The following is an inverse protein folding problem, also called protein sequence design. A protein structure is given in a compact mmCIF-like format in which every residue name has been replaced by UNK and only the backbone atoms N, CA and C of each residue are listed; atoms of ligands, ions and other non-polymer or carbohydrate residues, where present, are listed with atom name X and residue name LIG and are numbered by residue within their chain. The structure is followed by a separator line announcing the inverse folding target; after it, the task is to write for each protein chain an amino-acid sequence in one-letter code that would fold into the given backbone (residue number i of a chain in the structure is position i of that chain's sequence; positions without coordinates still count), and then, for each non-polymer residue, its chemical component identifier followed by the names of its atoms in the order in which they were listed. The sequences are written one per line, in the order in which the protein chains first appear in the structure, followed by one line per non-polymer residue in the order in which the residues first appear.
data_IF_751455023046
#
_entry.id   IF_751455023046
#
_cell.length_a   1.000
_cell.length_b   1.000
_cell.length_c   1.000
_cell.angle_alpha   90.00
_cell.angle_beta   90.00
_cell.angle_gamma   90.00
#
_symmetry.space_group_name_H-M   'P 1'
#
loop_
_entity.id
_entity.type
_entity.pdbx_description
1 polymer ?
#
# COMPACT_ATOMS: atom_id res chain seq x y z
N UNK A 1 -5.26 -7.52 0.00
CA UNK A 1 -5.75 -6.23 -0.69
C UNK A 1 -6.38 -6.50 -1.72
N UNK A 2 -7.12 -5.62 -2.30
CA UNK A 2 -8.07 -5.72 -3.41
C UNK A 2 -7.10 -5.61 -4.64
N UNK A 3 -6.37 -4.68 -4.19
CA UNK A 3 -5.35 -4.25 -5.63
C UNK A 3 -4.16 -4.27 -4.61
N UNK A 4 -3.12 -3.84 -5.84
CA UNK A 4 -2.09 -3.48 -5.37
C UNK A 4 -2.09 -1.82 -5.26
N UNK A 5 -1.52 -1.16 -4.12
CA UNK A 5 -1.88 -0.03 -3.52
C UNK A 5 -0.73 1.62 -4.38
N UNK A 6 -1.46 2.20 -4.56
CA UNK A 6 -1.10 3.48 -5.26
C UNK A 6 -0.54 4.18 -4.63
N UNK A 7 0.73 5.17 -4.79
CA UNK A 7 0.82 5.95 -3.57
C UNK A 7 1.56 7.40 -4.83
N UNK A 8 1.47 8.36 -4.22
CA UNK A 8 2.01 9.34 -4.47
C UNK A 8 3.96 9.76 -4.45
N UNK A 9 4.61 10.56 -5.00
CA UNK A 9 5.80 10.72 -4.41
C UNK A 9 5.98 10.48 -3.03
N UNK A 10 5.05 11.56 -2.45
CA UNK A 10 5.48 12.21 -1.33
C UNK A 10 5.30 11.07 -0.50
N UNK A 11 4.09 10.38 -0.64
CA UNK A 11 3.94 9.11 0.11
C UNK A 11 4.79 8.23 0.27
N UNK A 12 5.43 7.81 -0.75
CA UNK A 12 6.85 6.91 -1.46
C UNK A 12 8.20 7.47 -0.20
N UNK A 13 8.08 9.09 -0.47
CA UNK A 13 9.28 9.31 0.40
C UNK A 13 9.57 9.17 1.91
N UNK A 14 7.69 9.35 2.07
CA UNK A 14 8.03 8.41 3.89
C UNK A 14 7.91 7.59 3.94
N UNK A 15 7.57 6.43 3.23
CA UNK A 15 7.32 5.04 3.26
C UNK A 15 8.93 4.49 2.89
N UNK A 16 9.72 4.77 2.51
CA UNK A 16 11.27 4.58 2.02
C UNK A 16 11.96 4.66 3.47
N UNK A 17 11.58 6.17 4.53
CA UNK A 17 11.98 6.05 5.75
C UNK A 17 11.95 5.04 6.18
N UNK A 18 10.53 4.63 6.44
CA UNK A 18 10.38 3.42 7.21
C UNK A 18 11.01 1.92 6.88
N UNK A 19 11.20 1.93 5.74
CA UNK A 19 11.87 0.90 4.56
C UNK A 19 13.57 0.83 5.14
N UNK A 20 14.19 2.24 5.48
CA UNK A 20 15.34 2.00 5.76
C UNK A 20 15.83 1.42 7.16
N UNK A 21 14.64 1.22 7.86
CA UNK A 21 15.34 1.15 9.45
C UNK A 21 15.02 -0.51 9.21
N UNK A 22 14.34 -1.41 8.54
CA UNK A 22 14.48 -2.59 8.33
C UNK A 22 16.07 -3.05 8.25
N UNK A 23 15.81 -4.84 8.27
CA UNK A 23 17.36 -5.56 8.45
C UNK A 23 17.58 -5.44 6.46
N UNK A 24 19.03 -5.56 6.68
CA UNK A 24 19.05 -6.14 4.76
C UNK A 24 18.38 -7.35 4.71
N UNK A 25 18.17 -8.43 5.47
CA UNK A 25 17.80 -9.49 5.18
C UNK A 25 16.22 -9.66 4.96
N UNK A 26 15.52 -8.55 5.78
CA UNK A 26 13.81 -8.39 5.38
C UNK A 26 13.62 -7.98 3.81
N UNK A 27 14.57 -6.52 4.01
CA UNK A 27 14.39 -6.30 2.57
C UNK A 27 14.64 -6.77 1.25
N UNK A 28 15.75 -8.17 1.62
CA UNK A 28 15.36 -9.09 0.26
C UNK A 28 14.90 -9.99 -0.30
N UNK A 29 14.12 -10.09 1.01
CA UNK A 29 12.65 -10.87 1.29
C UNK A 29 11.64 -9.96 0.36
N UNK A 30 11.63 -8.99 1.04
CA UNK A 30 10.35 -7.71 0.36
C UNK A 30 10.18 -7.47 -0.89
N UNK A 31 12.02 -7.39 -1.45
CA UNK A 31 12.62 -6.97 -2.85
C UNK A 31 12.02 -8.24 -3.66
N UNK A 32 12.05 -9.77 -2.71
CA UNK A 32 11.20 -11.34 -3.94
C UNK A 32 9.96 -10.51 -4.29
N UNK A 33 9.32 -10.99 -3.08
CA UNK A 33 7.99 -10.71 -2.84
C UNK A 33 7.65 -9.42 -3.65
N UNK A 34 7.95 -8.31 -3.88
CA UNK A 34 7.28 -7.21 -4.42
C UNK A 34 7.64 -7.47 -6.07
N UNK A 35 8.68 -8.33 -6.74
CA UNK A 35 8.50 -8.88 -8.15
C UNK A 35 7.71 -9.60 -7.99
N UNK A 36 7.75 -10.91 -7.68
CA UNK A 36 6.06 -11.34 -7.64
C UNK A 36 5.07 -10.97 -7.69
N UNK A 37 4.70 -10.11 -6.89
CA UNK A 37 3.86 -9.13 -6.89
C UNK A 37 2.96 -8.44 -8.11
N UNK A 38 4.51 -7.79 -8.66
CA UNK A 38 4.18 -7.26 -10.02
C UNK A 38 4.02 -8.32 -11.03
N UNK A 39 3.71 -9.00 -10.84
CA UNK A 39 3.66 -10.23 -11.84
C UNK A 39 2.33 -11.06 -11.75
N UNK A 40 2.19 -10.93 -10.38
CA UNK A 40 0.68 -11.44 -10.21
C UNK A 40 -0.65 -11.05 -10.67
N UNK A 41 -1.22 -11.82 -10.87
CA UNK A 41 -2.72 -11.43 -12.18
C UNK A 41 -3.73 -11.70 -11.17
N UNK A 42 -3.81 -12.87 -9.81
CA UNK A 42 -4.72 -13.09 -9.20
C UNK A 42 -4.91 -12.41 -8.04
N UNK A 43 -6.33 -11.93 -7.43
CA UNK A 43 -6.98 -11.15 -6.69
C UNK A 43 -7.71 -12.18 -5.36
N UNK A 44 -7.26 -11.25 -4.65
CA UNK A 44 -6.81 -10.59 -3.78
C UNK A 44 -4.96 -10.15 -3.69
N UNK A 45 -4.50 -9.79 -3.38
CA UNK A 45 -3.18 -9.72 -3.02
C UNK A 45 -2.95 -9.41 -1.61
N UNK A 46 -1.55 -9.93 -1.34
CA UNK A 46 -1.21 -9.91 -0.03
C UNK A 46 -0.24 -9.23 -0.27
N UNK A 47 0.27 -8.09 0.96
CA UNK A 47 1.15 -6.82 0.93
C UNK A 47 2.45 -7.42 1.56
N UNK A 48 3.65 -7.45 0.27
CA UNK A 48 5.05 -7.77 0.64
C UNK A 48 5.46 -7.31 2.03
N UNK A 49 4.97 -6.01 2.66
CA UNK A 49 5.59 -5.65 3.81
C UNK A 49 4.99 -6.32 4.88
N UNK A 50 3.93 -6.89 4.93
CA UNK A 50 3.31 -7.52 6.07
C UNK A 50 4.10 -8.81 6.47
N UNK A 51 4.71 -8.92 8.03
CA UNK A 51 5.03 -9.62 8.72
C UNK A 51 3.66 -10.87 9.06
N UNK A 52 3.91 -11.92 7.99
CA UNK A 52 3.39 -12.82 8.21
C UNK A 52 3.11 -13.49 9.31
N UNK A 53 4.18 -14.24 10.35
CA UNK A 53 4.31 -14.32 11.55
C UNK A 53 3.38 -13.62 12.49
N UNK A 54 3.49 -12.50 12.46
CA UNK A 54 3.03 -11.17 13.33
C UNK A 54 1.21 -10.82 13.10
N UNK A 55 1.30 -11.02 12.01
CA UNK A 55 -0.07 -9.69 11.04
C UNK A 55 0.16 -8.56 11.11
N UNK A 56 1.77 -8.21 11.24
CA UNK A 56 1.70 -6.63 11.45
C UNK A 56 2.61 -6.35 10.32
N UNK A 57 2.49 -4.73 10.38
CA UNK A 57 3.35 -3.92 9.37
C UNK A 57 4.27 -3.22 10.07
N UNK A 58 5.62 -3.94 9.51
CA UNK A 58 6.57 -3.05 10.04
C UNK A 58 6.39 -1.39 9.93
N UNK A 59 6.24 -1.13 9.03
CA UNK A 59 6.02 0.30 8.72
C UNK A 59 4.86 0.81 8.27
N UNK A 60 3.94 0.60 9.74
CA UNK A 60 2.47 1.08 10.35
C UNK A 60 2.47 2.76 10.16
N UNK A 61 3.54 3.01 10.63
CA UNK A 61 3.47 4.63 10.98
C UNK A 61 3.69 5.38 9.13
N UNK A 62 4.49 4.96 8.89
CA UNK A 62 4.69 5.21 6.95
C UNK A 62 3.65 4.74 6.32
N UNK A 63 2.58 4.16 6.96
CA UNK A 63 1.48 3.79 5.47
C UNK A 63 1.04 4.87 4.85
N UNK A 64 0.78 4.63 3.26
CA UNK A 64 0.33 5.52 2.78
C UNK A 64 -1.77 5.77 2.85
N UNK A 65 -2.30 6.45 2.14
CA UNK A 65 -3.32 7.00 2.17
C UNK A 65 -4.63 5.73 1.89
N UNK A 66 -3.68 4.99 0.64
CA UNK A 66 -4.46 3.67 0.33
C UNK A 66 -4.54 2.61 1.35
N UNK A 67 -3.25 2.59 2.40
CA UNK A 67 -3.92 1.53 3.07
C UNK A 67 -4.65 1.52 4.55
N UNK A 68 -4.48 3.29 4.79
CA UNK A 68 -4.97 4.26 5.93
C UNK A 68 -6.24 4.00 5.88
N UNK A 69 -7.05 3.56 4.32
CA UNK A 69 -8.25 4.10 4.21
C UNK A 69 -8.56 2.99 3.73
N UNK A 70 -8.12 1.69 3.66
CA UNK A 70 -8.08 0.59 3.28
C UNK A 70 -9.58 -0.12 3.93
N UNK A 71 -10.56 -0.26 2.98
CA UNK A 71 -12.31 -0.75 3.96
C UNK A 71 -13.27 0.29 3.76
N UNK A 72 -12.40 1.83 4.70
CA UNK A 72 -13.27 2.69 5.16
C UNK A 72 -13.81 3.82 4.22
N UNK A 73 -13.47 3.65 3.12
CA UNK A 73 -13.97 4.63 1.91
C UNK A 73 -15.06 3.97 0.85
N UNK A 74 -16.10 4.89 0.03
CA UNK A 74 -16.62 4.43 -0.90
C UNK A 74 -16.19 4.97 -2.18
N UNK A 75 -16.20 4.21 -2.91
CA UNK A 75 -16.19 4.05 -4.23
C UNK A 75 -17.10 4.36 -5.03
N UNK A 76 -17.48 5.44 -5.89
CA UNK A 76 -19.09 5.91 -7.07
C UNK A 76 -19.08 4.28 -7.52
N UNK A 77 -20.25 3.87 -7.09
CA UNK A 77 -20.91 2.87 -7.50
C UNK A 77 -20.03 1.74 -8.11
N UNK A 78 -19.59 1.70 -6.61
CA UNK A 78 -17.96 0.35 -6.99
C UNK A 78 -18.66 -0.64 -5.08
N UNK A 79 -19.48 0.28 -4.26
CA UNK A 79 -19.61 -0.08 -2.76
C UNK A 79 -18.29 0.15 -2.13
N UNK A 80 -18.18 -0.78 -0.99
CA UNK A 80 -17.25 -0.70 -0.49
C UNK A 80 -16.23 -1.65 -0.72
N UNK A 81 -14.69 -1.52 -0.34
CA UNK A 81 -13.91 -2.27 -0.95
C UNK A 81 -13.73 -3.94 -0.32
N UNK A 82 -13.92 -4.12 1.17
CA UNK A 82 -13.59 -5.16 2.10
C UNK A 82 -14.98 -5.92 2.39
N UNK A 83 -15.10 -7.13 2.13
CA UNK A 83 -16.18 -8.14 2.05
C UNK A 83 -17.14 -8.11 3.65
N UNK A 84 -15.84 -8.05 4.44
CA UNK A 84 -15.89 -8.47 6.11
C UNK A 84 -16.73 -6.97 6.28
N UNK A 85 -16.17 -5.67 5.85
CA UNK A 85 -16.80 -4.29 6.68
C UNK A 85 -17.88 -4.41 5.92
N UNK A 86 -18.55 -4.89 4.28
CA UNK A 86 -19.59 -5.18 4.13
C UNK A 86 -20.50 -5.44 4.78
N UNK A 87 -20.28 -6.96 5.56
CA UNK A 87 -20.82 -7.59 5.98
C UNK A 87 -21.56 -6.86 7.29
N UNK A 88 -20.58 -6.10 8.02
CA UNK A 88 -20.76 -5.11 9.35
C UNK A 88 -21.70 -4.87 9.03
N UNK A 89 -21.25 -3.60 8.22
CA UNK A 89 -22.14 -2.37 7.32
C UNK A 89 -23.83 -2.96 7.29
N UNK A 90 -24.14 -4.28 6.95
CA UNK A 90 -25.37 -5.30 6.11
C UNK A 90 -25.94 -5.47 7.68
N UNK A 91 -25.22 -5.43 8.66
CA UNK A 91 -25.65 -6.04 10.11
C UNK A 91 -26.33 -5.35 11.12
N UNK A 92 -25.60 -3.84 10.47
CA UNK A 92 -26.13 -2.55 11.08
C UNK A 92 -24.85 -2.22 12.07
N UNK A 93 -23.89 -3.14 12.37
CA UNK A 93 -22.73 -2.84 13.54
C UNK A 93 -21.86 -1.65 13.18
N UNK A 94 -21.59 -1.08 11.72
CA UNK A 94 -20.55 0.01 11.55
C UNK A 94 -21.96 1.96 11.38
N UNK A 95 -22.69 1.50 11.88
CA UNK A 95 -23.78 2.75 11.76
C UNK A 95 -23.48 4.04 12.14
N UNK A 96 -22.53 4.45 12.83
CA UNK A 96 -21.48 5.79 13.58
C UNK A 96 -20.84 5.79 12.83
N UNK A 97 -20.30 5.06 11.94
CA UNK A 97 -19.03 4.92 10.80
C UNK A 97 -18.76 6.00 9.77
N UNK A 98 -18.28 7.12 10.38
CA UNK A 98 -18.25 8.23 8.69
C UNK A 98 -17.01 7.71 7.77
N UNK A 99 -17.88 7.38 6.55
CA UNK A 99 -17.01 7.15 5.31
C UNK A 99 -16.21 7.66 4.40
N UNK A 100 -15.10 8.01 3.87
CA UNK A 100 -14.56 8.56 3.29
C UNK A 100 -14.15 8.11 1.41
N UNK A 101 -14.99 9.48 1.02
CA UNK A 101 -14.59 10.15 -0.15
C UNK A 101 -13.74 9.19 -1.09
N UNK A 102 -13.83 7.88 -1.70
CA UNK A 102 -12.79 7.98 -2.15
C UNK A 102 -12.02 8.78 -3.33
N UNK A 103 -12.88 8.92 -4.37
CA UNK A 103 -12.80 9.94 -5.49
C UNK A 103 -11.94 11.35 -4.94
N UNK A 104 -12.71 11.74 -3.65
CA UNK A 104 -12.46 13.55 -3.15
C UNK A 104 -10.84 13.25 -3.10
N UNK A 105 -10.67 11.80 -1.91
CA UNK A 105 -8.97 11.87 -1.60
C UNK A 105 -8.39 11.48 -2.86
N UNK A 106 -8.38 10.90 -3.99
CA UNK A 106 -7.25 10.58 -5.52
C UNK A 106 -7.29 11.88 -5.43
N UNK A 107 -8.21 12.82 -5.76
CA UNK A 107 -8.35 14.74 -6.33
C UNK A 107 -7.22 15.01 -5.33
N UNK A 108 -7.09 15.22 -3.80
CA UNK A 108 -6.40 15.93 -3.24
C UNK A 108 -4.77 15.35 -3.27
N UNK A 109 -4.71 14.33 -3.57
CA UNK A 109 -3.77 13.34 -3.75
C UNK A 109 -2.75 13.58 -5.01
N UNK A 110 -3.68 13.99 -5.90
CA UNK A 110 -2.94 14.16 -6.97
C UNK A 110 -1.96 15.43 -7.15
N UNK A 111 -2.29 16.38 -6.43
CA UNK A 111 -1.19 17.66 -6.12
C UNK A 111 -0.13 17.43 -5.52
N UNK A 112 0.18 16.32 -4.78
CA UNK A 112 1.52 15.56 -3.86
C UNK A 112 2.40 14.93 -4.84
N UNK A 113 2.38 15.12 -6.24
CA UNK A 113 3.27 14.38 -7.34
C UNK A 113 2.60 13.01 -7.74
N UNK A 114 3.78 12.20 -8.54
CA UNK A 114 3.39 11.80 -9.40
C UNK A 114 3.15 10.70 -8.53
N UNK A 115 2.00 9.72 -9.50
CA UNK A 115 1.34 8.17 -8.79
C UNK A 115 1.82 7.32 -9.26
N UNK A 116 2.21 6.38 -8.46
CA UNK A 116 2.53 4.90 -9.15
C UNK A 116 2.12 4.11 -8.33
N UNK A 117 2.14 2.92 -9.13
CA UNK A 117 1.56 1.48 -8.01
C UNK A 117 2.96 0.91 -6.88
N UNK A 118 2.67 0.66 -5.70
CA UNK A 118 3.78 0.28 -5.08
C UNK A 118 4.85 -0.47 -5.28
N UNK A 119 4.72 -1.43 -6.21
CA UNK A 119 5.55 -2.18 -7.04
C UNK A 119 6.45 -1.54 -8.02
N UNK A 120 5.59 -0.67 -8.54
CA UNK A 120 6.58 0.22 -9.71
C UNK A 120 7.79 1.04 -8.96
N UNK A 121 6.82 2.05 -8.35
CA UNK A 121 7.77 2.31 -6.76
C UNK A 121 9.42 2.10 -6.42
N UNK A 122 9.06 0.84 -5.80
CA UNK A 122 9.96 -0.32 -5.17
C UNK A 122 11.33 -0.84 -6.10
N UNK A 123 10.41 -1.29 -7.56
CA UNK A 123 11.38 -1.50 -8.81
C UNK A 123 12.44 -0.34 -9.08
N UNK A 124 12.13 1.07 -9.15
CA UNK A 124 13.09 2.01 -8.99
C UNK A 124 13.73 2.12 -8.12
N UNK A 125 13.23 2.20 -6.83
CA UNK A 125 14.35 2.52 -5.66
C UNK A 125 15.88 1.32 -5.26
N UNK A 126 15.01 0.30 -6.12
CA UNK A 126 15.60 -0.70 -6.17
C UNK A 126 17.07 -0.92 -7.03
N UNK A 127 16.43 -0.06 -8.41
CA UNK A 127 17.24 0.02 -9.27
C UNK A 127 18.51 0.68 -8.94
N UNK A 128 17.68 2.34 -8.53
CA UNK A 128 18.86 2.96 -7.60
C UNK A 128 20.28 2.60 -6.79
N UNK A 129 19.37 1.80 -5.57
CA UNK A 129 20.20 0.78 -5.13
C UNK A 129 21.45 0.26 -5.50
N UNK A 130 21.31 -0.79 -6.52
CA UNK A 130 22.06 -1.02 -6.74
C UNK A 130 23.23 -0.70 -7.86
N UNK A 131 22.76 0.22 -8.58
CA UNK A 131 23.60 1.53 -9.66
C UNK A 131 24.80 1.88 -8.35
N UNK A 132 24.13 2.47 -6.98
CA UNK A 132 25.26 3.13 -6.42
C UNK A 132 26.29 2.06 -5.27
N UNK A 133 26.10 0.61 -5.13
CA UNK A 133 26.57 0.01 -4.73
C UNK A 133 27.66 -0.31 -5.74
N UNK A 134 27.19 -0.25 -7.01
CA UNK A 134 28.19 -0.80 -8.08
C UNK A 134 29.25 0.14 -8.52
N UNK A 135 28.87 1.80 -8.35
CA UNK A 135 29.96 2.64 -8.39
C UNK A 135 30.17 3.16 -6.77
N UNK A 136 30.13 2.25 -6.22
CA UNK A 136 31.02 2.77 -4.56
C UNK A 136 32.34 1.79 -4.30
#
# INVERSE_FOLDING_TARGET
LAEVPRLTAAEWGLLQEGLATLPPERLEEISRDMVALAGQRSRPVVCPLLDRSSGACPVYAQRPVACRTYGFYVQRDLGLYCRDIESRVANGALADVVWGNHDAIDHRLAGLGETKALTEWFESWESGRHSRAVTA
#
